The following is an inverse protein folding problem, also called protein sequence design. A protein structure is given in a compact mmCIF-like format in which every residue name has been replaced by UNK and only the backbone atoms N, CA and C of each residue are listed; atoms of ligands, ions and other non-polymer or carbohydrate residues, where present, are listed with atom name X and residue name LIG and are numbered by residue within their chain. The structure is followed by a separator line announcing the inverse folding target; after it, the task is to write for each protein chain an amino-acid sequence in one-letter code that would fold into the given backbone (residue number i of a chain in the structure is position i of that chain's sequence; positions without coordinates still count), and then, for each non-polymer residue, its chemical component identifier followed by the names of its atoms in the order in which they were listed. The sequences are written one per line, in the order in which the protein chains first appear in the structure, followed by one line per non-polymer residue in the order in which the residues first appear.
data_IF_360911746173
#
_entry.id   IF_360911746173
#
_cell.length_a   1.000
_cell.length_b   1.000
_cell.length_c   1.000
_cell.angle_alpha   90.00
_cell.angle_beta   90.00
_cell.angle_gamma   90.00
#
_symmetry.space_group_name_H-M   'P 1'
#
loop_
_entity.id
_entity.type
_entity.pdbx_description
1 polymer ?
#
# COMPACT_ATOMS: atom_id res chain seq x y z
N UNK A 1 -1.03 30.29 22.56
CA UNK A 1 -0.23 28.99 21.49
C UNK A 1 -1.30 27.72 21.24
N UNK A 2 -1.91 28.08 19.92
CA UNK A 2 -3.19 27.31 19.10
C UNK A 2 -2.34 25.92 18.96
N UNK A 3 -2.78 24.66 19.80
CA UNK A 3 -2.27 23.39 19.69
C UNK A 3 -2.64 23.13 17.99
N UNK A 4 -1.66 23.34 17.43
CA UNK A 4 -1.84 23.07 15.78
C UNK A 4 -2.94 22.25 15.34
N UNK A 5 -3.82 22.33 14.64
CA UNK A 5 -5.31 21.74 13.82
C UNK A 5 -3.70 20.64 12.98
N UNK A 6 -4.53 19.11 13.63
CA UNK A 6 -3.86 18.07 13.02
C UNK A 6 -4.29 17.98 11.42
N UNK A 7 -3.75 17.80 10.40
CA UNK A 7 -3.53 17.69 9.12
C UNK A 7 -5.28 16.90 9.04
N UNK A 8 -6.24 17.30 8.72
CA UNK A 8 -7.47 16.10 8.94
C UNK A 8 -7.81 15.62 7.67
N UNK A 9 -7.31 15.95 6.44
CA UNK A 9 -7.16 15.20 5.33
C UNK A 9 -6.58 14.15 5.30
N UNK A 10 -7.98 12.70 4.89
CA UNK A 10 -7.01 11.40 4.91
C UNK A 10 -5.81 11.46 3.77
N UNK A 11 -4.66 10.96 3.78
CA UNK A 11 -3.84 10.64 2.87
C UNK A 11 -4.43 9.16 2.37
N UNK A 12 -4.38 9.28 0.56
CA UNK A 12 -5.02 8.12 0.48
C UNK A 12 -3.82 6.99 -0.10
N UNK A 13 -4.45 5.69 0.41
CA UNK A 13 -3.17 4.53 -0.56
C UNK A 13 -4.39 3.82 -0.64
N UNK A 14 -3.89 3.45 -2.19
CA UNK A 14 -4.75 2.43 -3.43
C UNK A 14 -4.15 0.97 -3.29
N UNK A 15 -4.89 0.06 -3.14
CA UNK A 15 -4.37 -1.21 -3.61
C UNK A 15 -5.18 -1.87 -4.42
N UNK A 16 -3.85 -1.81 -5.82
CA UNK A 16 -4.30 -1.73 -7.03
C UNK A 16 -3.88 -3.56 -7.52
N UNK A 17 -5.28 -4.52 -7.74
CA UNK A 17 -5.68 -5.48 -7.53
C UNK A 17 -6.13 -6.45 -8.52
N UNK A 18 -6.15 -7.34 -9.38
CA UNK A 18 -6.58 -8.21 -10.23
C UNK A 18 -7.51 -9.37 -9.29
N UNK A 19 -7.51 -8.86 -8.62
CA UNK A 19 -8.40 -10.25 -7.92
C UNK A 19 -9.44 -9.38 -6.82
N UNK A 20 -11.15 -9.87 -7.13
CA UNK A 20 -12.29 -9.52 -6.90
C UNK A 20 -11.94 -9.27 -5.38
N UNK A 21 -11.80 -10.04 -4.56
CA UNK A 21 -11.24 -10.45 -3.11
C UNK A 21 -9.75 -10.74 -2.66
N UNK A 22 -9.92 -9.59 -2.05
CA UNK A 22 -7.99 -8.85 -1.66
C UNK A 22 -8.40 -9.76 0.07
N UNK A 23 -7.94 -10.42 0.18
CA UNK A 23 -8.57 -10.70 1.73
C UNK A 23 -7.53 -10.04 2.92
N UNK A 24 -8.78 -9.36 3.56
CA UNK A 24 -8.18 -8.29 5.18
C UNK A 24 -7.03 -7.58 4.69
N UNK A 25 -6.04 -7.34 3.75
CA UNK A 25 -4.92 -7.02 3.20
C UNK A 25 -5.39 -4.99 4.13
N UNK A 26 -6.09 -5.17 2.96
CA UNK A 26 -6.84 -3.43 2.98
C UNK A 26 -6.98 -3.25 4.57
N UNK A 27 -8.02 -4.05 5.15
CA UNK A 27 -7.85 -4.24 7.36
C UNK A 27 -6.92 -4.12 7.32
N UNK A 28 -5.41 -4.77 7.35
CA UNK A 28 -4.27 -5.01 7.62
C UNK A 28 -3.51 -3.93 7.51
N UNK A 29 -3.39 -2.93 6.45
CA UNK A 29 -2.64 -2.07 6.21
C UNK A 29 -3.42 -0.31 6.64
N UNK A 30 -4.78 -0.13 6.55
CA UNK A 30 -5.49 0.26 7.34
C UNK A 30 -5.23 0.35 8.67
N UNK A 31 -5.29 -0.48 9.35
CA UNK A 31 -4.88 -0.44 11.00
C UNK A 31 -3.46 -0.22 11.40
N UNK A 32 -2.60 -0.68 10.24
CA UNK A 32 -0.91 -0.38 10.45
C UNK A 32 -0.59 1.02 9.96
N UNK A 33 -1.64 1.16 9.45
CA UNK A 33 -1.09 3.15 8.59
C UNK A 33 -1.52 4.11 10.24
N UNK A 34 -2.98 3.28 10.67
CA UNK A 34 -3.56 4.34 11.80
C UNK A 34 -2.85 4.40 13.05
N UNK A 35 -1.65 3.51 12.89
CA UNK A 35 -0.98 2.90 14.62
C UNK A 35 0.07 4.22 14.55
N UNK A 36 0.34 4.91 12.86
CA UNK A 36 1.41 6.22 12.87
C UNK A 36 0.82 7.08 13.29
N UNK A 37 -0.13 7.59 13.69
CA UNK A 37 -0.96 8.75 13.91
C UNK A 37 -1.09 9.46 13.16
N UNK A 38 -0.96 9.47 11.51
CA UNK A 38 -1.64 9.98 10.70
C UNK A 38 -3.38 9.58 10.13
N UNK A 39 -3.93 10.13 9.22
CA UNK A 39 -5.25 9.61 9.15
C UNK A 39 -4.73 9.14 7.26
N UNK A 40 -5.04 7.76 7.61
CA UNK A 40 -5.18 7.15 5.83
C UNK A 40 -6.47 6.27 5.82
N UNK A 41 -6.72 6.71 4.15
CA UNK A 41 -8.24 6.38 3.51
C UNK A 41 -7.15 4.46 2.68
N UNK A 42 -7.54 3.65 2.98
CA UNK A 42 -7.17 2.80 2.36
C UNK A 42 -8.11 2.05 1.41
N UNK A 43 -7.66 2.05 0.43
CA UNK A 43 -8.70 1.65 -0.84
C UNK A 43 -8.49 0.68 -1.62
N UNK A 44 -9.25 -0.50 -1.62
CA UNK A 44 -9.00 -1.30 -3.01
C UNK A 44 -9.68 -1.36 -4.17
N UNK A 45 -8.85 -1.74 -4.93
CA UNK A 45 -9.42 -1.22 -6.55
C UNK A 45 -9.01 -2.26 -7.32
N UNK A 46 -10.18 -3.19 -7.74
CA UNK A 46 -9.88 -4.33 -8.63
C UNK A 46 -10.25 -3.62 -9.81
N UNK A 47 -9.27 -3.54 -11.11
CA UNK A 47 -9.70 -3.15 -12.24
C UNK A 47 -9.34 -4.32 -13.51
N UNK A 48 -9.92 -4.15 -14.53
CA UNK A 48 -9.95 -5.05 -15.54
C UNK A 48 -8.18 -4.70 -16.33
N UNK A 49 -7.58 -5.73 -16.85
CA UNK A 49 -5.97 -5.50 -17.81
C UNK A 49 -6.68 -3.92 -18.64
N UNK A 50 -7.43 -4.74 -19.48
CA UNK A 50 -7.20 -3.35 -20.91
C UNK A 50 -7.78 -1.95 -20.17
N UNK A 51 -8.24 -1.57 -18.82
CA UNK A 51 -8.67 -0.06 -18.35
C UNK A 51 -7.03 0.32 -17.12
N UNK A 52 -5.74 -1.01 -17.06
CA UNK A 52 -4.96 -0.29 -16.45
C UNK A 52 -4.21 0.86 -16.53
N UNK A 53 -4.09 0.90 -17.87
CA UNK A 53 -3.03 2.42 -18.43
C UNK A 53 -3.62 3.48 -18.23
N UNK A 54 -5.06 3.28 -18.44
CA UNK A 54 -6.11 4.21 -18.25
C UNK A 54 -6.49 5.06 -16.84
N UNK A 55 -6.64 4.00 -15.64
CA UNK A 55 -6.65 4.14 -14.69
C UNK A 55 -5.49 4.58 -13.95
N UNK A 56 -4.06 4.40 -14.41
CA UNK A 56 -3.08 5.03 -13.58
C UNK A 56 -2.57 6.32 -13.91
N UNK A 57 -2.98 6.25 -15.19
CA UNK A 57 -3.53 7.78 -15.62
C UNK A 57 -3.89 8.88 -14.84
N UNK A 58 -5.05 8.37 -14.42
CA UNK A 58 -6.09 9.44 -13.70
C UNK A 58 -5.79 9.06 -12.45
N UNK A 59 -5.20 8.11 -11.58
CA UNK A 59 -4.68 8.01 -10.44
C UNK A 59 -3.33 9.32 -10.00
N UNK A 60 -2.65 9.33 -11.25
CA UNK A 60 -2.07 10.71 -10.90
C UNK A 60 -2.73 12.27 -10.52
N UNK A 61 -4.05 12.11 -11.08
CA UNK A 61 -4.89 13.38 -10.47
C UNK A 61 -5.37 12.88 -9.23
N UNK A 62 -6.06 12.37 -9.18
CA UNK A 62 -6.12 11.61 -7.53
C UNK A 62 -5.55 12.04 -6.47
N UNK A 63 -4.34 12.16 -6.43
CA UNK A 63 -2.92 12.55 -5.62
C UNK A 63 -3.06 11.46 -4.63
N UNK A 64 -3.01 10.21 -4.84
CA UNK A 64 -2.76 9.42 -3.98
C UNK A 64 -1.20 9.62 -3.34
N UNK A 65 -1.16 9.20 -2.07
CA UNK A 65 0.32 9.43 -1.50
C UNK A 65 0.61 8.14 -1.53
N UNK A 66 0.06 6.95 -2.04
CA UNK A 66 1.26 5.84 -2.01
C UNK A 66 0.10 4.68 -2.89
N UNK A 67 0.46 3.76 -3.63
CA UNK A 67 0.21 2.38 -4.26
C UNK A 67 0.15 1.39 -3.49
N UNK A 68 -0.02 0.38 -3.26
CA UNK A 68 0.19 -1.25 -2.89
C UNK A 68 -0.19 -2.18 -4.22
N UNK A 69 0.84 -2.19 -5.15
CA UNK A 69 0.50 -3.16 -6.12
C UNK A 69 0.57 -4.76 -6.87
N UNK A 70 -0.66 -5.50 -6.86
CA UNK A 70 -0.91 -6.94 -6.27
C UNK A 70 -0.54 -7.71 -8.00
N UNK A 71 -0.50 -9.02 -7.79
CA UNK A 71 -0.72 -9.72 -8.72
C UNK A 71 0.13 -9.41 -10.57
N UNK A 72 -0.68 -9.30 -11.11
CA UNK A 72 0.00 -9.27 -11.92
C UNK A 72 0.35 -7.58 -12.92
N UNK A 73 0.13 -7.07 -11.72
CA UNK A 73 -0.18 -5.21 -11.99
C UNK A 73 1.30 -4.85 -12.10
N UNK A 74 2.06 -5.74 -11.33
CA UNK A 74 3.38 -5.08 -10.53
C UNK A 74 4.30 -4.74 -12.29
N UNK A 75 3.98 -5.13 -13.01
CA UNK A 75 4.96 -4.63 -14.54
C UNK A 75 4.29 -3.75 -15.38
N UNK A 76 3.16 -3.47 -14.80
CA UNK A 76 2.08 -2.13 -15.38
C UNK A 76 2.17 -0.97 -15.32
N UNK A 77 3.06 -0.59 -13.50
CA UNK A 77 2.96 0.64 -12.94
C UNK A 77 3.88 1.35 -13.23
N UNK A 78 4.70 0.66 -14.72
CA UNK A 78 6.02 1.75 -15.24
C UNK A 78 4.75 2.72 -15.96
N UNK A 79 3.54 2.93 -16.12
CA UNK A 79 2.72 4.08 -16.80
C UNK A 79 2.37 4.91 -15.68
N UNK A 80 2.76 5.10 -14.23
CA UNK A 80 2.75 5.78 -13.34
C UNK A 80 3.75 7.53 -13.43
N UNK A 81 4.72 6.62 -13.81
CA UNK A 81 5.52 8.05 -13.94
C UNK A 81 7.00 7.99 -14.00
N UNK A 82 8.20 8.86 -14.11
CA UNK A 82 9.44 8.28 -14.64
C UNK A 82 10.01 7.17 -13.41
N UNK A 83 9.65 5.93 -13.63
CA UNK A 83 9.63 5.45 -12.79
C UNK A 83 11.95 4.85 -13.29
N UNK A 84 12.98 5.62 -12.56
CA UNK A 84 13.92 5.12 -13.27
C UNK A 84 14.20 3.84 -13.13
N UNK A 85 13.34 2.97 -12.63
CA UNK A 85 13.46 1.50 -12.63
C UNK A 85 12.48 1.13 -12.86
N UNK A 86 12.10 0.87 -14.00
CA UNK A 86 10.41 0.33 -14.70
C UNK A 86 10.93 -0.97 -14.88
N UNK A 87 11.73 -1.91 -14.44
CA UNK A 87 12.21 -2.93 -15.21
C UNK A 87 12.02 -4.22 -13.92
N UNK A 88 11.79 -4.20 -12.83
CA UNK A 88 11.20 -5.06 -11.89
C UNK A 88 10.04 -4.92 -10.89
N UNK A 89 9.31 -5.93 -11.29
CA UNK A 89 8.40 -5.92 -10.05
C UNK A 89 7.85 -4.97 -9.38
N UNK A 90 7.08 -3.82 -9.65
CA UNK A 90 6.85 -2.91 -8.72
C UNK A 90 5.63 -3.33 -7.58
N UNK A 91 5.67 -3.42 -6.62
CA UNK A 91 4.67 -3.75 -5.75
C UNK A 91 3.93 -2.57 -4.77
N UNK A 92 4.81 -1.97 -4.98
CA UNK A 92 5.01 0.11 -3.70
C UNK A 92 5.80 0.75 -4.62
N UNK A 93 4.61 1.54 -4.76
CA UNK A 93 4.61 3.04 -4.74
C UNK A 93 4.43 4.19 -4.34
N UNK A 94 5.23 5.32 -4.15
CA UNK A 94 5.27 6.39 -3.08
C UNK A 94 5.26 7.56 -3.66
N UNK A 95 4.38 8.85 -3.08
CA UNK A 95 4.47 10.00 -3.81
C UNK A 95 5.45 10.51 -2.81
N UNK A 96 6.21 11.24 -3.78
CA UNK A 96 7.72 11.85 -2.87
C UNK A 96 7.64 13.64 -3.96
N UNK A 97 7.43 14.55 -3.36
CA UNK A 97 7.18 16.02 -4.04
C UNK A 97 5.86 15.86 -5.08
N UNK A 98 5.84 15.76 -6.43
CA UNK A 98 5.12 15.82 -7.56
C UNK A 98 5.48 14.66 -8.31
N UNK A 99 6.29 13.59 -7.73
CA UNK A 99 6.96 12.45 -8.66
C UNK A 99 6.10 11.46 -7.51
N UNK A 100 6.25 9.86 -8.48
CA UNK A 100 5.80 8.89 -8.04
C UNK A 100 7.39 8.19 -8.32
N UNK A 101 7.16 7.43 -7.09
CA UNK A 101 8.68 6.76 -6.90
C UNK A 101 8.08 5.14 -6.76
N UNK A 102 8.88 4.02 -7.60
CA UNK A 102 8.41 2.62 -7.53
C UNK A 102 9.66 1.80 -6.88
N UNK A 103 9.05 0.72 -5.84
CA UNK A 103 9.59 -0.20 -5.02
C UNK A 103 9.17 -1.59 -5.21
N UNK A 104 10.13 -2.61 -4.79
CA UNK A 104 10.23 -4.20 -5.15
C UNK A 104 9.99 -4.36 -3.30
N UNK A 105 8.76 -4.59 -2.34
CA UNK A 105 8.96 -4.60 -0.87
C UNK A 105 8.60 -6.28 -0.42
N UNK A 106 7.66 -6.73 -0.96
CA UNK A 106 6.71 -7.73 -0.45
C UNK A 106 6.48 -8.99 -1.65
N UNK A 107 7.11 -9.17 -2.78
CA UNK A 107 7.19 -10.11 -3.80
C UNK A 107 5.69 -10.48 -3.98
N UNK A 108 5.80 -11.86 -4.91
CA UNK A 108 4.76 -12.22 -5.19
C UNK A 108 3.44 -13.00 -4.44
N UNK A 109 4.33 -13.72 -3.03
CA UNK A 109 3.49 -14.37 -2.19
C UNK A 109 3.33 -13.64 -0.75
N UNK A 110 2.73 -12.38 -1.08
CA UNK A 110 2.99 -11.55 0.67
C UNK A 110 1.14 -12.21 1.07
N UNK A 111 0.38 -12.58 0.31
CA UNK A 111 -1.29 -12.50 0.95
C UNK A 111 -1.22 -13.97 2.07
N UNK A 112 -0.31 -15.13 1.22
CA UNK A 112 -0.04 -16.25 1.83
C UNK A 112 0.83 -16.59 2.76
N UNK A 113 1.71 -15.82 2.35
CA UNK A 113 2.55 -15.18 3.58
C UNK A 113 2.23 -14.27 4.89
N UNK A 114 1.72 -13.47 4.97
CA UNK A 114 0.66 -12.98 6.02
C UNK A 114 -0.18 -14.00 6.13
N UNK A 115 -1.09 -15.07 5.69
CA UNK A 115 -1.65 -16.07 6.23
C UNK A 115 -1.12 -16.59 6.88
N UNK A 116 0.27 -17.40 6.99
CA UNK A 116 0.92 -18.31 7.74
C UNK A 116 1.79 -17.21 8.98
N UNK A 117 1.38 -15.80 8.41
CA UNK A 117 2.57 -14.89 9.75
C UNK A 117 4.00 -15.09 9.57
N UNK A 118 3.97 -15.12 8.40
CA UNK A 118 5.49 -15.28 8.05
C UNK A 118 6.53 -13.96 8.63
N UNK A 119 7.63 -14.32 8.46
CA UNK A 119 8.61 -12.39 9.22
C UNK A 119 8.75 -11.99 7.97
N UNK A 120 9.25 -12.58 7.08
CA UNK A 120 9.78 -11.85 5.55
C UNK A 120 8.55 -10.85 5.26
N UNK A 121 6.91 -11.55 5.43
CA UNK A 121 5.53 -10.42 4.80
C UNK A 121 5.34 -9.38 6.26
N UNK A 122 5.28 -9.54 7.27
CA UNK A 122 5.39 -8.78 8.31
C UNK A 122 6.23 -7.67 8.40
N UNK A 123 7.41 -7.94 7.57
CA UNK A 123 9.04 -7.05 7.30
C UNK A 123 8.25 -6.00 6.22
N UNK A 124 8.18 -6.89 5.03
CA UNK A 124 7.45 -5.91 4.37
C UNK A 124 6.29 -5.05 4.30
N UNK A 125 5.98 -5.42 5.00
CA UNK A 125 4.14 -4.36 5.12
C UNK A 125 4.91 -3.29 6.21
N UNK A 126 5.83 -3.44 7.32
CA UNK A 126 6.77 -2.50 7.61
C UNK A 126 7.06 -1.69 7.30
N UNK A 127 8.20 -2.05 6.20
CA UNK A 127 8.81 -1.33 5.24
C UNK A 127 7.62 -0.36 3.94
N UNK A 128 6.93 -0.85 3.97
CA UNK A 128 5.98 -0.30 2.81
C UNK A 128 4.98 0.93 4.23
N UNK A 129 4.42 0.78 5.45
CA UNK A 129 4.15 1.53 6.07
C UNK A 129 5.39 2.73 6.22
N UNK A 130 6.79 2.21 6.24
CA UNK A 130 8.15 3.44 6.51
C UNK A 130 7.96 4.16 5.33
N UNK A 131 7.45 3.78 4.16
CA UNK A 131 7.94 4.28 2.75
C UNK A 131 6.69 5.37 3.07
N UNK A 132 5.93 5.10 3.17
CA UNK A 132 4.56 6.02 3.18
C UNK A 132 4.03 7.10 4.04
N UNK A 133 4.79 6.67 5.23
CA UNK A 133 4.62 7.30 6.99
C UNK A 133 6.00 8.16 7.50
N UNK A 134 6.87 7.49 6.89
CA UNK A 134 8.22 8.18 7.25
C UNK A 134 8.58 7.24 8.84
N UNK A 135 7.73 6.44 9.49
CA UNK A 135 7.78 5.55 10.69
C UNK A 135 7.68 4.24 10.32
N UNK A 136 8.73 3.45 11.46
CA UNK A 136 8.40 2.16 11.37
C UNK A 136 7.53 1.26 12.43
N UNK A 137 7.07 0.40 11.99
CA UNK A 137 6.93 -0.39 12.56
C UNK A 137 6.98 -1.62 13.35
N UNK A 138 7.19 -2.21 14.24
CA UNK A 138 7.49 -3.81 14.86
C UNK A 138 6.93 -4.61 14.23
N UNK A 139 7.33 -5.66 13.93
CA UNK A 139 7.22 -7.16 13.16
C UNK A 139 5.63 -7.17 14.45
N UNK A 140 6.24 -7.18 15.61
CA UNK A 140 5.18 -7.74 16.85
C UNK A 140 3.80 -6.42 16.68
N UNK A 141 4.24 -5.53 16.21
CA UNK A 141 2.79 -4.40 16.17
C UNK A 141 1.71 -5.22 15.23
N UNK A 142 2.26 -5.41 13.97
CA UNK A 142 1.66 -5.92 12.48
C UNK A 142 1.37 -7.20 12.86
N UNK A 143 1.80 -8.35 13.40
CA UNK A 143 1.38 -9.65 13.77
C UNK A 143 -0.29 -8.97 14.65
N UNK A 144 0.49 -8.38 15.77
CA UNK A 144 -1.27 -8.54 16.65
C UNK A 144 -2.15 -7.29 16.05
N UNK A 145 -2.06 -6.87 14.40
CA UNK A 145 -2.78 -6.31 14.14
C UNK A 145 -3.66 -7.32 12.86
N UNK A 146 -2.95 -8.41 12.68
CA UNK A 146 -3.12 -9.38 11.58
C UNK A 146 -4.32 -10.46 12.37
N UNK A 147 -3.98 -10.20 13.79
CA UNK A 147 -4.38 -11.10 14.80
C UNK A 147 -5.87 -10.41 15.26
N UNK A 148 -5.93 -9.37 15.07
CA UNK A 148 -7.49 -8.23 15.09
C UNK A 148 -8.29 -8.62 14.17
N UNK A 149 -7.73 -8.45 13.27
CA UNK A 149 -8.21 -8.22 11.74
C UNK A 149 -9.12 -9.76 11.39
N UNK A 150 -8.40 -10.61 11.64
CA UNK A 150 -8.62 -12.31 11.68
C UNK A 150 -10.03 -12.43 12.46
N UNK A 151 -10.32 -11.62 13.75
CA UNK A 151 -11.38 -11.95 14.79
C UNK A 151 -12.75 -11.25 14.17
N UNK A 152 -12.43 -10.08 13.79
CA UNK A 152 -13.78 -9.64 12.84
C UNK A 152 -14.21 -10.84 11.97
N UNK A 153 -15.08 -10.91 12.19
CA UNK A 153 -15.85 -11.66 10.98
C UNK A 153 -17.25 -11.07 10.71
#
# INVERSE_FOLDING_TARGET
MAAGKRDETPRLIIILTDKKDIWKIDKILEAALNKTGKIFAVLPIYIKKEYIKNFLKAARLVFADGMFVMGKYRGEVKYLADVKHADKKIDTVVLKGKKYHGYFVAGEDLVEKLKSKDKEALLAISECIKLWTGRKLSTASIQKIIEGAEKDK
#
